data_IF_891119897304
#
_entry.id   IF_891119897304
#
_cell.length_a   1.000
_cell.length_b   1.000
_cell.length_c   1.000
_cell.angle_alpha   90.00
_cell.angle_beta   90.00
_cell.angle_gamma   90.00
#
_symmetry.space_group_name_H-M   'P 1'
#
loop_
_entity.id
_entity.type
_entity.pdbx_description
1 polymer ?
#
# COMPACT_ATOMS: atom_id res chain seq x y z
N UNK A 1 41.10 32.17 13.12
CA UNK A 1 40.78 33.55 13.62
C UNK A 1 40.23 34.71 12.94
N UNK A 2 39.48 34.60 13.54
CA UNK A 2 38.35 35.44 12.59
C UNK A 2 38.75 37.42 12.64
N UNK A 3 38.75 38.00 11.77
CA UNK A 3 38.81 39.13 10.92
C UNK A 3 37.76 39.95 11.14
N UNK A 4 37.95 41.16 11.95
CA UNK A 4 36.53 41.55 11.59
C UNK A 4 36.58 43.32 11.26
N UNK A 5 35.71 43.81 10.32
CA UNK A 5 35.98 45.04 9.72
C UNK A 5 34.43 45.83 9.62
N UNK A 6 34.79 46.97 9.60
CA UNK A 6 33.16 47.88 9.63
C UNK A 6 32.70 48.17 8.07
N UNK A 7 32.15 47.68 7.80
CA UNK A 7 30.90 48.64 6.44
C UNK A 7 30.16 49.42 6.47
N UNK A 8 30.07 50.57 6.40
CA UNK A 8 29.10 51.31 6.41
C UNK A 8 28.73 51.36 7.77
N UNK A 9 27.11 51.18 8.35
CA UNK A 9 26.79 51.03 9.94
C UNK A 9 26.89 49.85 10.17
N UNK A 10 27.56 48.44 9.38
CA UNK A 10 27.52 47.37 9.96
C UNK A 10 28.57 46.36 10.16
N UNK A 11 29.01 45.90 10.55
CA UNK A 11 29.89 45.23 10.93
C UNK A 11 29.92 43.67 10.19
N UNK A 12 30.80 43.15 9.77
CA UNK A 12 31.62 41.94 8.87
C UNK A 12 32.19 40.79 9.53
N UNK A 13 32.30 39.97 9.81
CA UNK A 13 33.37 39.28 10.02
C UNK A 13 33.86 38.08 8.79
N UNK A 14 35.17 37.67 8.83
CA UNK A 14 35.94 36.85 7.88
C UNK A 14 36.69 35.89 8.79
N UNK A 15 36.64 34.71 8.61
CA UNK A 15 37.37 33.40 9.05
C UNK A 15 38.23 32.53 8.03
N UNK A 16 39.31 32.74 7.90
CA UNK A 16 40.28 31.85 6.96
C UNK A 16 40.68 30.26 7.35
N UNK A 17 40.05 29.76 6.66
CA UNK A 17 40.51 28.39 7.10
C UNK A 17 40.69 27.10 5.71
N UNK A 18 41.60 26.43 6.35
CA UNK A 18 42.67 25.11 5.28
C UNK A 18 41.26 24.26 4.67
N UNK A 19 40.91 24.28 3.63
CA UNK A 19 40.43 22.74 3.02
C UNK A 19 40.77 21.90 1.78
N UNK A 20 41.22 20.80 2.24
CA UNK A 20 42.08 20.02 1.34
C UNK A 20 43.25 20.92 0.89
N UNK A 21 44.62 21.69 1.55
CA UNK A 21 44.97 21.95 1.10
C UNK A 21 45.42 23.24 0.43
N UNK A 22 43.89 23.85 0.29
CA UNK A 22 43.92 25.31 -0.61
C UNK A 22 42.73 26.31 1.21
N UNK A 23 43.81 27.29 0.42
CA UNK A 23 43.06 28.69 1.94
C UNK A 23 41.65 28.72 0.94
N UNK A 24 40.55 28.86 2.14
CA UNK A 24 39.14 29.27 1.84
C UNK A 24 38.98 30.70 2.67
N UNK A 25 37.92 31.34 2.60
CA UNK A 25 37.69 32.56 3.30
C UNK A 25 35.67 31.92 3.42
N UNK A 26 35.78 32.48 4.66
CA UNK A 26 34.12 32.15 5.04
C UNK A 26 33.40 33.69 5.75
N UNK A 27 32.64 34.58 5.10
CA UNK A 27 32.30 36.07 5.42
C UNK A 27 30.83 35.64 5.93
N UNK A 28 30.86 36.65 7.08
CA UNK A 28 29.23 37.29 7.12
C UNK A 28 29.07 38.62 7.80
N UNK A 29 28.50 39.37 6.99
CA UNK A 29 28.17 40.78 7.63
C UNK A 29 26.57 41.57 8.07
N UNK A 30 26.11 42.26 8.19
CA UNK A 30 25.13 43.15 8.43
C UNK A 30 24.71 42.94 10.29
N UNK A 31 25.84 42.52 10.95
CA UNK A 31 25.70 42.91 12.62
C UNK A 31 26.01 44.75 12.76
N UNK A 32 24.86 44.70 13.90
CA UNK A 32 24.66 46.22 14.11
C UNK A 32 26.53 46.67 14.91
N UNK A 33 26.35 45.50 15.55
CA UNK A 33 27.57 45.77 16.70
C UNK A 33 28.58 44.79 16.26
N UNK A 34 30.28 45.52 16.94
CA UNK A 34 31.18 44.38 16.77
C UNK A 34 31.15 43.03 17.43
N UNK A 35 30.34 43.12 18.81
CA UNK A 35 29.76 41.94 19.89
C UNK A 35 29.85 41.37 19.10
N UNK A 36 27.97 41.72 18.27
CA UNK A 36 27.55 40.70 17.37
C UNK A 36 28.61 39.84 16.44
N UNK A 37 28.49 40.60 15.79
CA UNK A 37 29.21 40.12 14.79
C UNK A 37 30.77 39.08 15.18
N UNK A 38 31.14 39.27 16.87
CA UNK A 38 32.22 38.18 17.17
C UNK A 38 31.38 36.92 18.05
N UNK A 39 30.20 36.87 18.46
CA UNK A 39 29.55 36.32 19.04
C UNK A 39 29.50 35.22 18.03
N UNK A 40 29.07 35.67 16.55
CA UNK A 40 28.62 34.52 15.68
C UNK A 40 29.82 34.02 14.80
N UNK A 41 31.27 35.27 14.55
CA UNK A 41 32.35 34.46 14.34
C UNK A 41 32.52 33.28 15.47
N UNK A 42 32.56 33.21 16.19
CA UNK A 42 32.72 32.05 17.59
C UNK A 42 32.27 31.11 17.36
N UNK A 43 31.26 31.24 17.49
CA UNK A 43 29.91 29.61 16.70
C UNK A 43 30.66 29.69 15.85
N UNK A 44 31.15 30.15 14.48
CA UNK A 44 31.61 29.34 13.29
C UNK A 44 32.92 28.66 13.92
N UNK A 45 34.02 29.43 14.17
CA UNK A 45 35.25 29.08 14.74
C UNK A 45 34.82 27.63 15.62
N UNK A 46 33.96 27.59 16.41
CA UNK A 46 33.77 26.19 17.41
C UNK A 46 33.24 25.14 16.54
N UNK A 47 32.39 25.87 15.45
CA UNK A 47 32.11 24.52 14.25
C UNK A 47 33.25 23.62 13.53
N UNK A 48 34.30 25.13 13.08
CA UNK A 48 35.23 24.42 12.27
C UNK A 48 36.28 23.65 13.27
N UNK A 49 36.29 24.02 14.70
CA UNK A 49 37.11 23.52 15.42
C UNK A 49 36.78 22.24 15.74
N UNK A 50 35.70 22.11 16.15
CA UNK A 50 35.10 20.52 16.77
C UNK A 50 34.46 19.84 15.19
N UNK A 51 34.54 19.68 14.46
CA UNK A 51 33.89 19.54 13.13
C UNK A 51 34.77 19.05 11.65
N UNK A 52 35.87 20.01 11.64
CA UNK A 52 36.52 19.90 10.90
C UNK A 52 35.82 21.07 9.22
N UNK A 53 36.64 20.84 8.16
CA UNK A 53 35.53 21.39 6.69
C UNK A 53 34.54 20.70 6.47
N UNK A 54 34.57 18.93 7.27
CA UNK A 54 33.44 18.79 6.49
C UNK A 54 32.26 19.28 7.08
N UNK A 55 31.40 19.58 8.34
CA UNK A 55 30.74 20.30 8.54
C UNK A 55 30.00 21.65 7.11
N UNK A 56 30.92 22.08 6.28
CA UNK A 56 30.59 22.84 5.36
C UNK A 56 29.99 22.07 3.72
N UNK A 57 29.84 20.81 4.24
CA UNK A 57 29.33 20.20 2.90
C UNK A 57 28.30 19.05 2.94
N UNK A 58 27.70 19.35 4.06
CA UNK A 58 26.22 18.78 4.66
C UNK A 58 25.25 18.65 3.04
N UNK A 59 24.66 17.92 2.84
CA UNK A 59 23.94 17.95 1.76
C UNK A 59 24.76 17.97 0.55
N UNK A 60 25.25 18.24 0.02
CA UNK A 60 26.06 18.31 -1.45
C UNK A 60 26.33 16.96 -1.80
N UNK A 61 25.63 16.13 -1.40
CA UNK A 61 25.41 14.18 -2.33
C UNK A 61 24.27 14.79 -2.96
N UNK A 62 24.41 14.07 -4.24
CA UNK A 62 23.42 14.03 -5.15
C UNK A 62 22.20 13.06 -4.60
N UNK A 63 20.79 13.99 -5.26
CA UNK A 63 19.62 13.27 -4.46
C UNK A 63 19.95 11.21 -5.21
N UNK A 64 20.21 11.02 -6.08
CA UNK A 64 20.35 9.73 -6.90
C UNK A 64 21.31 8.76 -5.93
N UNK A 65 22.36 9.53 -4.97
CA UNK A 65 23.47 8.66 -4.50
C UNK A 65 23.12 8.56 -3.38
N UNK A 66 21.82 9.49 -2.70
CA UNK A 66 21.43 8.95 -1.18
C UNK A 66 20.65 8.60 -1.51
N UNK A 67 19.49 8.19 -1.86
CA UNK A 67 18.49 7.46 -2.78
C UNK A 67 19.11 6.12 -2.51
N UNK A 68 20.08 5.81 -3.45
CA UNK A 68 21.36 4.28 -3.65
C UNK A 68 21.53 3.78 -1.92
N UNK A 69 21.98 4.89 -1.12
CA UNK A 69 22.52 4.37 0.50
C UNK A 69 20.88 3.97 1.06
N UNK A 70 20.20 5.16 1.38
CA UNK A 70 19.10 5.05 1.37
C UNK A 70 18.20 3.56 1.55
N UNK A 71 18.41 3.49 0.18
CA UNK A 71 17.20 1.79 0.01
C UNK A 71 18.30 0.73 0.19
N UNK A 72 19.43 0.98 0.48
CA UNK A 72 20.50 -0.48 1.27
C UNK A 72 20.37 -0.51 2.72
N UNK A 73 20.20 0.57 3.85
CA UNK A 73 19.76 0.80 4.75
C UNK A 73 18.31 0.55 5.06
N UNK A 74 17.10 0.74 4.45
CA UNK A 74 15.74 0.39 4.91
C UNK A 74 15.30 -0.86 4.01
N UNK A 75 15.18 -1.02 2.68
CA UNK A 75 14.78 -1.95 1.98
C UNK A 75 15.51 -3.70 2.49
N UNK A 76 15.98 -3.76 3.47
CA UNK A 76 16.23 -5.16 3.94
C UNK A 76 15.07 -6.10 4.89
N UNK A 77 14.09 -4.79 5.42
CA UNK A 77 13.56 -5.39 6.22
C UNK A 77 11.87 -4.99 5.82
N UNK A 78 11.79 -4.40 4.36
CA UNK A 78 10.29 -4.12 3.98
C UNK A 78 10.06 -5.62 3.11
N UNK A 79 8.37 -5.69 3.02
CA UNK A 79 7.94 -6.60 2.26
C UNK A 79 8.19 -6.15 1.02
N UNK A 80 8.57 -7.19 -0.01
CA UNK A 80 8.76 -6.91 -1.60
C UNK A 80 7.40 -6.22 -1.90
N UNK A 81 6.45 -6.66 -1.87
CA UNK A 81 5.11 -5.75 -2.48
C UNK A 81 5.37 -3.95 -2.03
N UNK A 82 5.94 -3.41 -0.70
CA UNK A 82 6.12 -2.47 -0.52
C UNK A 82 7.45 -1.93 -0.78
N UNK A 83 8.41 -2.61 -1.71
CA UNK A 83 9.73 -2.10 -2.00
C UNK A 83 9.39 -1.69 -3.62
N UNK A 84 8.46 -2.51 -4.58
CA UNK A 84 8.01 -2.15 -5.65
C UNK A 84 7.16 -0.68 -5.46
N UNK A 85 6.14 -0.51 -4.89
CA UNK A 85 5.36 0.52 -4.53
C UNK A 85 5.94 1.78 -4.31
N UNK A 86 6.88 1.67 -3.32
CA UNK A 86 8.40 2.44 -2.90
C UNK A 86 8.78 2.75 -4.20
N UNK A 87 9.79 2.18 -4.79
CA UNK A 87 10.45 2.14 -5.99
C UNK A 87 9.84 2.54 -7.34
N UNK A 88 8.21 2.55 -7.17
CA UNK A 88 7.34 3.18 -7.88
C UNK A 88 7.14 4.94 -8.25
N UNK A 89 7.29 4.96 -6.98
CA UNK A 89 7.47 6.44 -6.19
C UNK A 89 8.98 6.77 -6.32
N UNK A 90 10.11 6.58 -5.77
CA UNK A 90 11.01 7.05 -5.79
C UNK A 90 12.04 7.20 -7.28
N UNK A 91 11.17 6.76 -8.42
CA UNK A 91 11.07 6.69 -10.25
C UNK A 91 10.83 8.01 -10.30
N UNK A 92 9.92 8.40 -9.99
CA UNK A 92 9.24 9.72 -10.32
C UNK A 92 9.90 10.62 -9.36
N UNK A 93 10.33 10.36 -8.52
CA UNK A 93 11.38 11.76 -7.93
C UNK A 93 12.79 11.64 -8.29
N UNK A 94 13.04 10.49 -8.64
CA UNK A 94 14.06 10.52 -9.73
C UNK A 94 14.40 11.37 -10.89
N UNK A 95 13.30 11.06 -11.72
CA UNK A 95 13.36 11.30 -13.08
C UNK A 95 13.05 13.28 -12.78
N UNK A 96 12.85 13.67 -11.46
CA UNK A 96 12.57 15.67 -11.26
C UNK A 96 14.18 15.80 -10.68
N UNK A 97 14.55 14.88 -9.81
CA UNK A 97 15.70 15.83 -9.02
C UNK A 97 16.72 14.86 -8.87
N UNK A 98 16.73 14.06 -10.02
CA UNK A 98 18.19 13.55 -10.36
C UNK A 98 19.31 14.59 -10.72
N UNK A 99 20.50 14.93 -10.30
CA UNK A 99 21.50 15.49 -10.62
C UNK A 99 21.36 16.36 -9.44
N UNK A 100 20.75 16.59 -8.32
CA UNK A 100 20.23 17.75 -7.31
C UNK A 100 21.01 17.23 -6.62
N UNK A 101 21.85 18.09 -5.67
CA UNK A 101 22.44 18.15 -4.19
C UNK A 101 21.07 18.42 -3.43
N UNK A 102 20.95 17.64 -2.60
CA UNK A 102 20.25 17.34 -1.30
C UNK A 102 19.89 18.84 -1.17
N UNK A 103 20.53 19.48 -0.16
CA UNK A 103 20.74 20.83 0.16
C UNK A 103 20.24 21.68 -1.06
N UNK A 104 19.65 21.66 -1.99
CA UNK A 104 19.42 22.60 -3.42
C UNK A 104 17.74 22.26 -3.36
N UNK A 105 17.28 21.27 -3.16
CA UNK A 105 15.83 20.71 -3.56
C UNK A 105 15.41 21.93 -2.46
N UNK A 106 14.50 22.72 -3.24
CA UNK A 106 13.72 24.05 -2.43
C UNK A 106 12.18 23.54 -2.04
N UNK A 107 11.45 23.74 -0.57
CA UNK A 107 10.45 23.42 -0.70
C UNK A 107 9.25 24.03 -1.95
N UNK A 108 9.63 25.77 -2.38
CA UNK A 108 8.55 25.69 -3.31
C UNK A 108 8.42 24.94 -4.84
N UNK A 109 9.51 24.62 -5.14
CA UNK A 109 9.68 23.88 -5.99
C UNK A 109 9.00 22.61 -5.95
N UNK A 110 9.38 21.79 -4.67
CA UNK A 110 8.40 20.66 -4.47
C UNK A 110 7.42 20.59 -4.79
N UNK A 111 6.41 21.74 -3.74
CA UNK A 111 5.34 22.21 -3.69
C UNK A 111 4.69 21.74 -5.58
N UNK A 112 5.50 22.60 -5.94
CA UNK A 112 4.82 22.70 -7.33
C UNK A 112 5.20 21.44 -8.30
N UNK A 113 6.32 20.48 -8.16
CA UNK A 113 6.17 19.24 -8.27
C UNK A 113 4.80 18.18 -7.77
N UNK A 114 4.24 18.61 -6.69
CA UNK A 114 3.63 17.79 -6.14
C UNK A 114 1.83 18.12 -6.33
N UNK A 115 1.91 19.40 -6.99
CA UNK A 115 0.39 20.19 -7.63
C UNK A 115 0.91 19.41 -9.04
N UNK A 116 1.69 19.66 -9.79
CA UNK A 116 1.77 18.80 -11.33
C UNK A 116 1.72 17.11 -11.00
N UNK A 117 1.82 16.58 -10.65
CA UNK A 117 0.89 15.13 -10.22
C UNK A 117 -0.37 14.97 -9.78
N UNK A 118 -0.38 15.76 -9.01
CA UNK A 118 -2.25 16.11 -8.54
C UNK A 118 -2.97 16.76 -9.86
N UNK A 119 -2.66 17.86 -10.49
CA UNK A 119 -3.26 18.22 -11.16
C UNK A 119 -2.77 18.41 -12.59
N UNK A 120 -1.63 18.05 -13.38
CA UNK A 120 -1.54 18.26 -14.63
C UNK A 120 -1.16 16.85 -14.61
N UNK A 121 -0.71 15.55 -14.28
CA UNK A 121 -0.81 14.43 -14.22
C UNK A 121 -1.92 13.49 -14.11
N UNK A 122 -2.47 14.51 -13.05
CA UNK A 122 -3.88 14.10 -12.47
C UNK A 122 -3.71 12.35 -11.91
N UNK A 123 -2.96 12.64 -11.05
CA UNK A 123 -2.84 11.46 -9.91
C UNK A 123 -3.56 10.93 -8.69
N UNK A 124 -4.27 9.86 -8.14
CA UNK A 124 -5.02 10.18 -7.13
C UNK A 124 -4.45 10.98 -5.78
N UNK A 125 -5.19 11.04 -4.85
CA UNK A 125 -4.04 12.07 -3.61
C UNK A 125 -3.91 11.02 -3.01
N UNK A 126 -4.13 9.75 -2.78
CA UNK A 126 -3.22 8.87 -1.83
C UNK A 126 -1.61 8.19 -2.67
N UNK A 127 -2.13 7.99 -4.17
CA UNK A 127 -0.93 7.81 -4.86
C UNK A 127 0.42 9.03 -4.64
N UNK A 128 0.18 10.71 -4.51
CA UNK A 128 0.78 11.50 -4.97
C UNK A 128 1.17 11.58 -3.08
N UNK A 129 0.34 11.49 -2.18
CA UNK A 129 0.38 11.16 -0.37
C UNK A 129 1.82 9.77 -0.62
N UNK A 130 1.63 8.70 -1.22
CA UNK A 130 2.74 7.98 -1.04
C UNK A 130 3.86 8.05 -1.57
N UNK A 131 3.95 8.84 -2.63
CA UNK A 131 4.95 9.66 -3.55
C UNK A 131 6.09 10.69 -2.61
N UNK A 132 4.95 11.27 -1.46
CA UNK A 132 5.57 12.39 -0.84
C UNK A 132 6.33 11.84 0.28
N UNK A 133 5.41 10.48 0.86
CA UNK A 133 5.82 9.52 2.14
C UNK A 133 7.26 9.76 1.95
N UNK A 134 7.61 8.78 0.68
CA UNK A 134 9.02 8.11 -0.04
C UNK A 134 10.09 9.27 0.38
N UNK A 135 9.63 10.22 -0.30
CA UNK A 135 10.35 11.69 -0.41
C UNK A 135 10.24 12.21 1.40
N UNK A 136 9.87 12.07 2.32
CA UNK A 136 9.84 12.21 3.55
C UNK A 136 10.91 11.27 4.06
N UNK A 137 10.77 9.97 4.08
CA UNK A 137 11.45 8.52 3.97
C UNK A 137 13.00 8.85 3.79
N UNK A 138 13.29 9.53 2.79
CA UNK A 138 14.57 9.73 1.97
C UNK A 138 15.20 11.13 2.73
N UNK A 139 14.61 12.07 2.71
CA UNK A 139 15.54 13.77 3.25
C UNK A 139 15.22 13.26 5.10
N UNK A 140 14.23 12.21 5.53
CA UNK A 140 14.41 12.24 7.19
C UNK A 140 15.67 11.20 7.41
N UNK A 141 15.93 10.47 6.89
CA UNK A 141 17.60 9.36 6.62
C UNK A 141 18.38 10.49 6.36
N UNK A 142 18.68 11.82 5.57
CA UNK A 142 19.87 12.15 5.62
C UNK A 142 19.64 13.30 6.41
N UNK A 143 18.81 13.41 7.45
CA UNK A 143 18.97 14.27 8.82
C UNK A 143 19.56 12.96 9.91
N UNK A 144 18.81 12.22 10.29
CA UNK A 144 19.52 11.24 10.97
C UNK A 144 20.90 10.28 10.38
N UNK A 145 21.34 10.56 9.28
CA UNK A 145 22.84 10.44 9.37
C UNK A 145 23.27 11.55 9.29
N UNK A 146 23.52 12.77 9.61
CA UNK A 146 23.97 13.50 9.43
C UNK A 146 24.26 14.89 8.22
N UNK A 147 23.60 14.08 7.27
CA UNK A 147 23.63 14.34 5.59
C UNK A 147 22.98 15.61 5.91
N UNK A 148 21.49 15.89 6.47
CA UNK A 148 20.94 17.39 6.50
C UNK A 148 20.95 17.91 7.68
N UNK A 149 20.72 19.05 8.33
CA UNK A 149 20.78 19.64 9.56
C UNK A 149 19.07 19.59 9.67
N UNK A 150 18.59 19.81 8.58
CA UNK A 150 17.06 19.69 8.67
C UNK A 150 16.66 19.52 7.27
N UNK A 151 15.01 18.60 7.40
CA UNK A 151 14.42 18.82 6.31
C UNK A 151 13.62 19.69 5.76
N UNK A 152 13.77 19.87 4.94
CA UNK A 152 14.08 21.55 3.98
C UNK A 152 12.46 21.20 3.24
N UNK A 153 12.08 19.89 3.55
CA UNK A 153 10.31 19.83 2.41
C UNK A 153 9.19 19.61 3.66
N UNK A 154 9.42 20.46 4.85
CA UNK A 154 8.27 19.75 6.02
C UNK A 154 7.32 21.19 5.29
N UNK A 155 5.66 20.81 5.78
CA UNK A 155 4.69 21.57 5.74
C UNK A 155 4.20 21.39 4.25
N UNK A 156 4.77 20.83 3.26
CA UNK A 156 4.21 20.35 1.94
C UNK A 156 2.48 20.42 2.09
N UNK A 157 1.70 20.87 1.67
CA UNK A 157 0.42 20.77 1.20
C UNK A 157 0.12 19.62 -0.01
N UNK A 158 -1.15 18.53 0.16
CA UNK A 158 -1.82 17.49 -0.86
C UNK A 158 -3.25 18.12 -0.20
N UNK A 159 -3.45 18.77 -1.36
CA UNK A 159 -4.93 18.67 -1.01
C UNK A 159 -5.43 18.36 -2.85
N UNK A 160 -6.48 17.64 -2.64
CA UNK A 160 -7.52 17.33 -4.12
C UNK A 160 -8.55 17.31 -3.61
N UNK A 161 -10.04 17.58 -3.87
CA UNK A 161 -11.14 17.20 -4.12
C UNK A 161 -11.45 15.76 -4.52
N UNK A 162 -11.63 14.95 -3.28
CA UNK A 162 -11.71 13.64 -3.90
C UNK A 162 -13.24 13.63 -3.22
N UNK A 163 -14.13 13.36 -4.61
CA UNK A 163 -15.29 12.92 -4.45
C UNK A 163 -15.55 11.09 -3.45
N UNK A 164 -15.88 11.14 -2.68
CA UNK A 164 -15.95 10.14 -1.89
C UNK A 164 -16.32 8.49 -3.25
N UNK A 165 -15.10 7.54 -3.42
CA UNK A 165 -15.33 6.62 -4.34
C UNK A 165 -16.29 5.55 -3.43
N UNK A 166 -17.54 5.69 -3.85
CA UNK A 166 -18.58 4.63 -3.72
C UNK A 166 -17.90 3.52 -3.95
N UNK A 167 -18.27 2.72 -2.84
CA UNK A 167 -17.39 0.83 -2.59
C UNK A 167 -17.92 0.68 -3.82
N UNK A 168 -17.27 -0.47 -4.26
CA UNK A 168 -17.45 -0.86 -5.74
C UNK A 168 -18.35 -2.39 -5.10
N UNK A 169 -19.72 -2.96 -5.19
CA UNK A 169 -19.43 -4.18 -4.65
C UNK A 169 -21.29 -4.88 -5.88
N UNK A 170 -20.95 -5.84 -5.99
CA UNK A 170 -22.08 -6.43 -6.91
C UNK A 170 -23.50 -6.76 -5.58
N UNK A 171 -25.22 -5.90 -6.26
CA UNK A 171 -26.28 -6.48 -5.46
C UNK A 171 -26.64 -7.34 -5.83
N UNK A 172 -27.52 -7.83 -5.00
CA UNK A 172 -28.61 -9.32 -5.40
C UNK A 172 -28.65 -9.85 -6.67
N UNK A 173 -29.03 -9.01 -7.73
CA UNK A 173 -29.67 -9.34 -8.86
C UNK A 173 -28.04 -9.27 -9.89
N UNK A 174 -27.08 -8.35 -9.48
CA UNK A 174 -25.86 -8.98 -10.49
C UNK A 174 -25.14 -10.12 -10.12
N UNK A 175 -25.13 -10.55 -8.95
CA UNK A 175 -24.56 -11.56 -7.98
C UNK A 175 -25.58 -12.66 -8.96
N UNK A 176 -26.72 -12.89 -8.90
CA UNK A 176 -27.71 -14.15 -10.12
C UNK A 176 -26.94 -13.76 -11.24
N UNK A 177 -27.54 -12.63 -11.88
CA UNK A 177 -26.27 -13.09 -13.24
C UNK A 177 -25.07 -12.98 -13.86
N UNK A 178 -24.41 -13.28 -12.65
CA UNK A 178 -22.93 -13.62 -12.46
C UNK A 178 -23.15 -15.12 -12.35
N UNK A 179 -23.57 -15.67 -11.50
CA UNK A 179 -23.89 -17.08 -11.34
C UNK A 179 -24.75 -17.90 -12.12
N UNK A 180 -25.48 -17.16 -13.49
CA UNK A 180 -25.83 -17.66 -14.21
C UNK A 180 -24.42 -17.79 -15.67
N UNK A 181 -24.12 -17.19 -15.35
CA UNK A 181 -23.20 -17.00 -16.22
C UNK A 181 -21.60 -18.36 -15.96
N UNK A 182 -21.89 -19.18 -14.85
CA UNK A 182 -20.89 -19.38 -14.12
C UNK A 182 -21.32 -21.17 -14.59
N UNK A 183 -22.34 -21.35 -14.70
CA UNK A 183 -23.04 -22.75 -15.55
C UNK A 183 -22.81 -23.24 -16.65
N UNK A 184 -22.15 -22.52 -17.42
CA UNK A 184 -21.10 -22.57 -18.73
C UNK A 184 -20.19 -22.01 -19.02
N UNK A 185 -18.99 -22.25 -17.61
CA UNK A 185 -17.93 -22.14 -17.27
C UNK A 185 -17.02 -23.11 -16.98
N UNK A 186 -15.96 -23.25 -16.89
CA UNK A 186 -15.15 -24.29 -16.91
C UNK A 186 -15.21 -24.46 -15.45
N UNK A 187 -15.06 -25.49 -14.66
CA UNK A 187 -15.39 -25.75 -13.33
C UNK A 187 -14.71 -24.96 -12.14
N UNK A 188 -12.99 -24.79 -12.55
CA UNK A 188 -11.91 -23.75 -11.88
C UNK A 188 -12.84 -22.41 -11.25
N UNK A 189 -13.49 -21.99 -12.65
CA UNK A 189 -13.92 -20.54 -12.45
C UNK A 189 -14.88 -20.47 -11.51
N UNK A 190 -16.21 -21.36 -11.48
CA UNK A 190 -17.21 -21.73 -11.10
C UNK A 190 -16.67 -21.34 -9.33
N UNK A 191 -15.98 -22.77 -9.17
CA UNK A 191 -15.49 -22.64 -8.10
C UNK A 191 -14.57 -21.78 -7.19
N UNK A 192 -13.52 -21.41 -7.77
CA UNK A 192 -13.07 -20.03 -7.41
C UNK A 192 -14.26 -18.76 -7.28
N UNK A 193 -14.70 -18.59 -8.06
CA UNK A 193 -15.77 -17.49 -7.71
C UNK A 193 -17.04 -17.78 -6.76
N UNK A 194 -17.35 -18.91 -6.36
CA UNK A 194 -18.11 -19.62 -5.75
C UNK A 194 -17.62 -19.06 -4.30
N UNK A 195 -15.94 -19.69 -4.01
CA UNK A 195 -15.53 -19.74 -2.78
C UNK A 195 -15.17 -18.49 -2.55
N UNK A 196 -14.98 -17.20 -3.39
CA UNK A 196 -14.76 -15.87 -2.95
C UNK A 196 -15.91 -15.28 -2.50
N UNK A 197 -17.46 -15.60 -3.18
CA UNK A 197 -18.21 -15.21 -2.73
C UNK A 197 -18.88 -15.45 -1.56
N UNK A 198 -18.35 -16.60 -1.40
CA UNK A 198 -19.22 -17.37 -0.12
C UNK A 198 -18.43 -17.16 1.28
N UNK A 199 -17.05 -16.95 0.97
CA UNK A 199 -15.88 -16.85 1.69
C UNK A 199 -15.36 -15.18 2.42
N UNK A 200 -15.66 -14.33 1.59
CA UNK A 200 -14.91 -13.42 1.46
C UNK A 200 -13.57 -13.09 1.32
N UNK A 201 -12.65 -14.50 1.37
CA UNK A 201 -11.21 -14.78 1.19
C UNK A 201 -10.73 -13.39 -0.12
N UNK A 202 -9.31 -12.85 0.90
CA UNK A 202 -8.72 -12.24 -0.19
C UNK A 202 -7.70 -13.13 -1.86
N UNK A 203 -7.72 -12.85 -2.82
CA UNK A 203 -7.28 -13.29 -4.18
C UNK A 203 -5.92 -14.13 -3.69
N UNK A 204 -5.40 -13.46 -2.82
CA UNK A 204 -3.88 -14.12 -2.47
C UNK A 204 -4.39 -15.20 -1.24
N UNK A 205 -4.87 -15.25 -0.46
CA UNK A 205 -5.36 -16.12 0.30
C UNK A 205 -6.45 -16.90 -0.59
N UNK A 206 -7.04 -16.96 -1.45
CA UNK A 206 -7.79 -18.01 -2.24
C UNK A 206 -6.18 -19.02 -2.88
N UNK A 207 -5.63 -18.36 -3.24
CA UNK A 207 -4.30 -19.45 -4.36
C UNK A 207 -3.53 -19.63 -3.73
N UNK A 208 -3.65 -19.24 -2.43
CA UNK A 208 -2.36 -20.12 -1.49
C UNK A 208 -3.43 -21.28 -0.59
N UNK A 209 -4.78 -21.51 -0.57
CA UNK A 209 -5.24 -22.80 -0.07
C UNK A 209 -5.10 -24.03 -0.20
N UNK A 210 -4.74 -24.41 0.36
CA UNK A 210 -4.10 -26.15 0.15
C UNK A 210 -5.32 -26.91 0.47
N UNK A 211 -6.02 -28.10 -0.01
CA UNK A 211 -6.81 -29.60 0.40
C UNK A 211 -6.96 -29.53 1.89
N UNK A 212 -5.61 -29.58 2.55
CA UNK A 212 -5.19 -30.02 3.95
C UNK A 212 -6.08 -28.74 4.58
N UNK A 213 -6.31 -27.52 3.92
CA UNK A 213 -7.43 -26.54 5.14
C UNK A 213 -8.24 -26.51 4.88
N UNK A 214 -8.88 -27.33 4.39
CA UNK A 214 -10.70 -27.35 4.52
C UNK A 214 -11.21 -28.91 5.01
N UNK A 215 -11.54 -28.71 6.15
CA UNK A 215 -12.79 -29.59 6.72
C UNK A 215 -13.88 -29.56 6.46
N UNK A 216 -13.96 -30.43 5.82
CA UNK A 216 -15.31 -30.78 5.20
C UNK A 216 -16.36 -32.11 6.04
N UNK A 217 -16.07 -32.18 7.20
CA UNK A 217 -16.82 -32.99 8.57
C UNK A 217 -16.76 -31.65 9.23
N UNK A 218 -15.97 -30.79 9.60
CA UNK A 218 -16.55 -29.43 10.43
C UNK A 218 -17.06 -28.38 9.72
N UNK A 219 -17.00 -28.78 8.04
CA UNK A 219 -17.22 -27.24 7.19
C UNK A 219 -16.85 -26.23 7.82
N UNK A 220 -15.27 -25.99 7.77
CA UNK A 220 -14.55 -25.04 7.91
C UNK A 220 -13.22 -24.89 6.78
N UNK A 221 -12.89 -23.78 6.92
CA UNK A 221 -11.92 -23.29 5.85
C UNK A 221 -10.89 -22.88 6.77
N UNK A 222 -9.62 -23.16 6.66
CA UNK A 222 -8.75 -22.26 7.64
C UNK A 222 -7.70 -21.78 6.40
N UNK A 223 -7.27 -20.14 6.95
CA UNK A 223 -6.49 -19.20 6.30
C UNK A 223 -5.50 -19.16 6.89
N UNK A 224 -4.28 -19.45 6.88
CA UNK A 224 -2.99 -19.61 7.53
C UNK A 224 -1.78 -19.28 6.44
N UNK A 225 -2.35 -19.10 5.46
CA UNK A 225 -1.01 -18.38 4.11
C UNK A 225 -1.50 -17.70 2.74
N UNK A 226 -1.23 -17.29 2.13
CA UNK A 226 -1.02 -16.13 0.91
C UNK A 226 -0.25 -16.54 0.09
N UNK A 227 -0.78 -17.08 -1.42
CA UNK A 227 0.06 -16.61 -2.54
C UNK A 227 -0.05 -15.55 -3.07
N UNK A 228 1.45 -14.63 -3.74
CA UNK A 228 1.84 -13.61 -3.89
C UNK A 228 2.86 -14.05 -4.91
N UNK A 229 3.64 -12.41 -5.75
CA UNK A 229 4.05 -12.79 -6.85
C UNK A 229 5.90 -13.26 -6.46
N UNK A 230 5.97 -13.92 -4.67
CA UNK A 230 7.17 -13.91 -4.75
C UNK A 230 6.87 -15.76 -4.65
N UNK A 231 5.47 -15.98 -4.30
CA UNK A 231 5.57 -17.18 -3.97
C UNK A 231 4.26 -17.21 -2.80
N UNK A 232 4.24 -18.54 -1.74
CA UNK A 232 3.51 -19.08 -0.65
C UNK A 232 4.43 -18.23 0.36
N UNK A 233 3.63 -17.19 0.90
CA UNK A 233 4.30 -16.70 2.63
C UNK A 233 2.76 -16.85 3.31
N UNK A 234 3.29 -16.24 4.59
CA UNK A 234 2.54 -15.97 5.61
C UNK A 234 1.70 -15.03 5.30
N UNK A 235 0.20 -14.57 5.75
CA UNK A 235 -0.52 -13.95 5.30
C UNK A 235 -0.34 -12.03 6.10
N UNK A 236 -0.88 -11.14 5.34
CA UNK A 236 -0.32 -9.88 5.73
C UNK A 236 -0.60 -9.68 7.20
N UNK A 237 -0.94 -9.68 7.84
CA UNK A 237 -0.73 -9.57 9.56
C UNK A 237 -1.60 -10.73 10.37
N UNK A 238 -1.33 -10.49 11.61
CA UNK A 238 -1.51 -11.57 12.52
C UNK A 238 -3.04 -11.92 12.48
N UNK A 239 -4.24 -10.69 12.39
CA UNK A 239 -5.70 -11.12 12.39
C UNK A 239 -6.00 -11.71 11.09
N UNK A 240 -5.10 -11.94 10.37
CA UNK A 240 -5.63 -12.88 9.23
C UNK A 240 -5.82 -14.25 9.03
N UNK A 241 -4.88 -14.95 9.62
CA UNK A 241 -5.05 -16.07 10.18
C UNK A 241 -6.57 -16.26 11.08
N UNK A 242 -7.04 -17.51 10.58
CA UNK A 242 -8.51 -17.60 10.88
C UNK A 242 -9.07 -19.24 10.30
N UNK A 243 -9.67 -19.30 10.88
CA UNK A 243 -10.60 -20.41 10.51
C UNK A 243 -12.12 -19.82 10.64
N UNK A 244 -12.98 -20.26 9.27
CA UNK A 244 -14.03 -19.55 9.10
C UNK A 244 -15.10 -20.66 8.53
N UNK A 245 -16.66 -20.50 9.04
CA UNK A 245 -17.26 -21.52 8.59
C UNK A 245 -18.04 -21.89 7.34
N UNK A 246 -17.64 -22.37 6.30
CA UNK A 246 -18.43 -22.80 5.35
C UNK A 246 -19.58 -23.26 4.43
N UNK A 247 -20.69 -23.13 3.73
CA UNK A 247 -22.21 -23.37 3.82
C UNK A 247 -21.79 -24.77 3.03
N UNK A 248 -23.05 -25.85 2.99
CA UNK A 248 -23.18 -26.61 2.01
C UNK A 248 -22.74 -26.92 0.62
N UNK A 249 -23.06 -25.70 0.00
CA UNK A 249 -23.23 -25.28 -1.18
C UNK A 249 -21.66 -25.07 -1.21
N UNK A 250 -20.68 -24.58 -0.79
CA UNK A 250 -19.66 -24.34 -0.91
C UNK A 250 -19.13 -25.64 -0.96
N UNK A 251 -19.19 -26.59 0.18
CA UNK A 251 -18.89 -28.16 0.33
C UNK A 251 -19.49 -28.59 -0.80
N UNK A 252 -20.65 -29.25 -1.64
CA UNK A 252 -20.56 -29.50 -2.83
C UNK A 252 -19.88 -29.17 -3.85
N UNK A 253 -19.28 -27.83 -4.04
CA UNK A 253 -19.00 -27.01 -5.23
C UNK A 253 -17.57 -27.74 -5.17
N UNK A 254 -16.79 -27.89 -3.58
CA UNK A 254 -15.23 -28.06 -3.40
C UNK A 254 -15.36 -29.85 -3.46
N UNK A 255 -16.24 -30.35 -3.35
CA UNK A 255 -16.05 -32.07 -3.33
C UNK A 255 -16.15 -32.30 -5.05
N UNK A 256 -17.19 -31.47 -5.63
CA UNK A 256 -17.37 -31.84 -7.00
C UNK A 256 -15.96 -31.33 -7.69
N UNK A 257 -15.25 -29.92 -7.80
CA UNK A 257 -13.75 -29.99 -7.97
C UNK A 257 -12.85 -30.73 -7.68
N UNK A 258 -12.63 -31.41 -6.38
CA UNK A 258 -12.39 -32.55 -5.91
C UNK A 258 -11.53 -33.57 -6.84
N UNK A 259 -12.99 -34.09 -7.11
CA UNK A 259 -13.13 -35.38 -7.70
C UNK A 259 -12.93 -34.92 -9.11
N UNK A 260 -13.22 -33.44 -9.86
CA UNK A 260 -12.68 -33.38 -11.13
C UNK A 260 -11.20 -33.10 -11.34
N UNK A 261 -10.43 -32.73 -10.25
CA UNK A 261 -9.14 -32.74 -10.34
C UNK A 261 -8.68 -34.31 -10.49
N UNK A 262 -8.52 -35.13 -9.48
CA UNK A 262 -9.02 -36.73 -9.27
C UNK A 262 -8.69 -36.90 -10.99
N UNK A 263 -9.59 -37.16 -11.49
CA UNK A 263 -10.19 -37.89 -12.94
C UNK A 263 -9.36 -37.10 -13.80
N UNK A 264 -8.84 -35.96 -13.82
CA UNK A 264 -8.03 -35.54 -14.80
C UNK A 264 -6.76 -35.90 -14.34
N UNK A 265 -6.27 -36.07 -13.44
CA UNK A 265 -4.80 -36.66 -12.73
C UNK A 265 -4.66 -38.05 -13.14
N UNK A 266 -5.73 -38.68 -13.56
CA UNK A 266 -5.59 -39.67 -13.90
C UNK A 266 -5.37 -39.95 -15.30
N UNK A 267 -6.28 -38.86 -15.98
CA UNK A 267 -6.75 -39.26 -17.66
C UNK A 267 -5.40 -38.08 -18.20
N UNK A 268 -4.95 -37.35 -18.15
CA UNK A 268 -4.10 -36.66 -18.59
C UNK A 268 -2.86 -37.15 -18.27
N UNK A 269 -1.82 -36.96 -19.18
CA UNK A 269 -0.07 -37.55 -19.26
C UNK A 269 0.40 -36.64 -19.05
N UNK A 270 0.27 -35.00 -19.14
CA UNK A 270 1.13 -33.78 -18.57
C UNK A 270 0.09 -33.29 -17.31
N UNK A 271 -0.89 -33.91 -16.66
CA UNK A 271 -1.18 -33.17 -15.37
C UNK A 271 -0.27 -33.28 -14.33
N UNK A 272 -0.02 -32.39 -13.66
CA UNK A 272 0.80 -31.79 -12.67
C UNK A 272 0.27 -31.96 -11.17
N UNK A 273 0.23 -33.05 -10.15
CA UNK A 273 -0.80 -33.31 -9.05
C UNK A 273 0.16 -32.19 -8.26
N UNK A 274 -0.77 -31.24 -7.54
CA UNK A 274 -0.59 -30.25 -6.85
C UNK A 274 -1.51 -30.22 -5.26
N UNK A 275 -1.03 -30.19 -3.95
CA UNK A 275 -2.08 -29.77 -2.75
C UNK A 275 -2.75 -28.65 -2.73
N UNK A 276 -2.21 -27.16 -3.77
CA UNK A 276 -3.10 -26.33 -3.73
C UNK A 276 -4.85 -26.47 -4.72
N UNK A 277 -5.27 -26.31 -3.69
CA UNK A 277 -6.97 -25.95 -3.76
C UNK A 277 -7.69 -25.85 -5.45
N UNK A 278 -6.73 -24.72 -5.75
CA UNK A 278 -6.50 -23.97 -7.35
C UNK A 278 -5.59 -23.99 -8.04
N UNK A 279 -5.76 -24.32 -8.65
CA UNK A 279 -4.94 -25.15 -9.92
C UNK A 279 -5.97 -24.91 -11.61
N UNK A 280 -4.89 -25.19 -12.26
CA UNK A 280 -5.28 -24.52 -14.04
C UNK A 280 -6.11 -26.24 -14.73
N UNK A 281 -6.02 -26.75 -15.77
CA UNK A 281 -6.93 -27.63 -16.39
C UNK A 281 -5.43 -28.86 -16.15
N UNK A 282 -4.02 -28.51 -16.40
CA UNK A 282 -3.11 -29.47 -16.18
C UNK A 282 -2.46 -29.32 -14.91
N UNK A 283 -3.05 -28.92 -13.89
CA UNK A 283 -2.83 -29.30 -12.30
C UNK A 283 -1.82 -28.21 -11.84
N UNK A 284 -1.52 -27.14 -12.86
CA UNK A 284 -0.73 -25.92 -12.70
C UNK A 284 -1.14 -24.52 -11.74
N UNK A 285 -0.44 -24.23 -11.19
CA UNK A 285 -0.30 -23.16 -10.14
C UNK A 285 -0.80 -21.92 -11.07
N UNK A 286 -2.27 -21.20 -10.88
CA UNK A 286 -2.42 -19.83 -11.70
C UNK A 286 -1.47 -19.10 -11.04
N UNK A 287 -1.34 -17.62 -11.98
CA UNK A 287 -0.95 -16.72 -11.78
C UNK A 287 -1.66 -15.76 -10.94
N UNK A 288 -0.91 -14.84 -10.29
CA UNK A 288 -1.43 -13.80 -9.12
C UNK A 288 -2.81 -13.05 -9.60
N UNK A 289 -2.62 -12.84 -11.21
CA UNK A 289 -3.95 -11.90 -11.76
C UNK A 289 -4.99 -12.66 -12.22
N UNK A 290 -4.87 -13.81 -12.22
CA UNK A 290 -5.87 -14.90 -13.38
C UNK A 290 -6.80 -14.61 -11.97
N UNK A 291 -7.62 -14.85 -11.12
CA UNK A 291 -8.67 -14.05 -10.59
C UNK A 291 -9.46 -12.90 -10.79
N UNK A 292 -8.86 -11.67 -11.06
CA UNK A 292 -8.75 -10.20 -11.78
C UNK A 292 -9.28 -10.27 -13.35
N UNK A 293 -8.62 -10.93 -13.74
CA UNK A 293 -8.35 -10.82 -15.35
C UNK A 293 -9.52 -12.24 -15.30
N UNK A 294 -10.13 -13.23 -15.19
CA UNK A 294 -11.45 -14.02 -14.83
C UNK A 294 -12.52 -12.96 -14.36
N UNK A 295 -12.81 -12.60 -13.71
CA UNK A 295 -14.01 -11.69 -12.85
C UNK A 295 -13.91 -10.60 -14.30
N UNK A 296 -12.83 -9.66 -14.66
CA UNK A 296 -13.24 -9.02 -15.66
C UNK A 296 -13.83 -9.83 -16.83
N UNK A 297 -13.63 -10.64 -17.62
CA UNK A 297 -14.02 -11.16 -18.39
C UNK A 297 -15.59 -11.55 -18.07
N UNK A 298 -16.07 -12.41 -16.72
CA UNK A 298 -17.31 -12.87 -16.50
C UNK A 298 -18.11 -11.74 -16.24
N UNK A 299 -17.89 -10.70 -15.88
CA UNK A 299 -18.87 -9.55 -15.70
C UNK A 299 -19.03 -8.85 -16.92
N UNK A 300 -18.02 -9.13 -18.39
CA UNK A 300 -18.08 -9.12 -19.46
C UNK A 300 -19.61 -9.73 -19.83
N UNK A 301 -19.55 -11.55 -19.90
CA UNK A 301 -20.35 -12.01 -20.16
C UNK A 301 -21.79 -12.11 -19.28
N UNK A 302 -21.49 -11.57 -17.85
CA UNK A 302 -22.44 -10.82 -17.03
C UNK A 302 -23.30 -10.25 -17.61
N UNK A 303 -22.87 -9.37 -18.81
CA UNK A 303 -23.33 -7.80 -18.85
C UNK A 303 -23.56 -6.67 -18.14
N UNK A 304 -22.12 -7.14 -17.11
CA UNK A 304 -22.31 -6.10 -15.85
C UNK A 304 -21.21 -4.71 -16.05
N UNK A 305 -21.31 -3.89 -15.94
CA UNK A 305 -20.36 -3.10 -15.70
C UNK A 305 -19.11 -3.56 -15.47
N UNK A 306 -18.26 -2.99 -16.34
CA UNK A 306 -16.15 -3.04 -16.00
C UNK A 306 -16.10 -2.79 -14.19
N UNK A 307 -15.79 -3.26 -13.94
CA UNK A 307 -15.75 -3.00 -12.43
C UNK A 307 -13.70 -3.30 -11.32
N UNK A 308 -13.24 -2.31 -11.58
CA UNK A 308 -11.82 -2.31 -10.92
C UNK A 308 -11.36 -2.23 -9.71
N UNK A 309 -11.75 -3.52 -9.04
CA UNK A 309 -11.47 -3.82 -7.59
C UNK A 309 -10.86 -5.29 -7.85
N UNK A 310 -9.71 -5.66 -7.10
CA UNK A 310 -9.14 -6.49 -7.29
C UNK A 310 -9.77 -7.95 -6.00
N UNK A 311 -11.11 -7.08 -5.15
CA UNK A 311 -11.56 -7.42 -4.09
C UNK A 311 -13.14 -7.27 -4.12
N UNK A 312 -13.90 -7.60 -5.69
CA UNK A 312 -15.00 -6.75 -5.52
C UNK A 312 -15.52 -8.31 -4.69
N UNK A 313 -15.36 -9.56 -4.84
CA UNK A 313 -16.57 -10.55 -4.60
C UNK A 313 -16.18 -10.76 -2.96
N UNK A 314 -15.37 -9.93 -2.05
CA UNK A 314 -15.47 -10.15 -0.92
C UNK A 314 -15.76 -8.88 -0.26
N UNK A 315 -15.69 -7.59 -1.54
CA UNK A 315 -16.83 -6.39 -1.12
C UNK A 315 -18.16 -6.83 -1.29
N UNK A 316 -19.02 -7.77 -2.05
CA UNK A 316 -19.72 -8.10 -2.09
C UNK A 316 -20.33 -9.41 -1.08
N UNK A 317 -19.28 -10.37 -0.41
CA UNK A 317 -19.66 -11.21 0.59
C UNK A 317 -19.80 -10.11 2.05
N UNK A 318 -19.17 -9.05 2.10
CA UNK A 318 -19.17 -8.37 3.08
C UNK A 318 -20.43 -7.46 3.51
N UNK A 319 -21.47 -6.79 2.30
CA UNK A 319 -22.52 -6.06 2.13
C UNK A 319 -23.38 -7.22 2.00
N UNK A 320 -23.86 -8.49 1.68
CA UNK A 320 -24.53 -9.26 1.57
C UNK A 320 -24.49 -10.07 3.27
N UNK A 321 -23.60 -10.42 4.09
CA UNK A 321 -23.59 -10.79 5.30
C UNK A 321 -24.45 -9.43 5.86
N UNK A 322 -24.07 -8.51 6.12
CA UNK A 322 -24.48 -7.12 6.93
C UNK A 322 -26.29 -7.24 6.48
N UNK A 323 -26.19 -7.01 5.28
CA UNK A 323 -27.74 -7.11 4.47
C UNK A 323 -28.71 -8.58 5.67
N UNK A 324 -27.72 -9.50 5.34
CA UNK A 324 -28.74 -10.69 6.16
C UNK A 324 -28.84 -10.44 7.84
N UNK A 325 -28.09 -9.37 8.03
CA UNK A 325 -28.18 -8.57 9.37
C UNK A 325 -27.38 -8.94 9.97
N UNK A 326 -26.02 -9.97 9.95
CA UNK A 326 -25.07 -10.47 10.64
C UNK A 326 -24.16 -9.23 11.28
N UNK A 327 -23.63 -9.35 11.97
CA UNK A 327 -22.80 -7.97 12.83
C UNK A 327 -21.94 -7.84 12.28
N UNK A 328 -21.28 -6.58 12.35
CA UNK A 328 -20.03 -6.14 11.93
C UNK A 328 -18.88 -6.89 12.60
N UNK A 329 -18.58 -6.84 13.69
CA UNK A 329 -17.39 -7.71 14.42
C UNK A 329 -17.63 -8.87 14.00
N UNK A 330 -18.68 -9.70 13.58
CA UNK A 330 -18.56 -10.89 12.88
C UNK A 330 -17.97 -10.65 11.72
N UNK A 331 -18.58 -10.20 10.56
CA UNK A 331 -18.43 -9.84 9.37
C UNK A 331 -16.80 -9.24 9.25
N UNK A 332 -16.35 -8.37 10.28
CA UNK A 332 -15.10 -7.67 10.03
C UNK A 332 -13.87 -9.33 10.59
N UNK A 333 -14.06 -9.87 11.43
CA UNK A 333 -13.63 -11.27 11.71
C UNK A 333 -13.33 -12.17 10.96
N UNK A 334 -14.37 -12.60 10.01
CA UNK A 334 -14.89 -13.40 9.14
C UNK A 334 -13.46 -12.71 8.05
N UNK A 335 -13.49 -11.93 7.59
CA UNK A 335 -12.52 -11.02 6.97
C UNK A 335 -11.16 -10.87 7.41
N UNK A 336 -10.62 -11.13 8.55
CA UNK A 336 -9.78 -11.04 9.19
C UNK A 336 -9.00 -9.33 9.06
N UNK A 337 -10.34 -8.86 9.50
CA UNK A 337 -9.50 -7.14 9.73
C UNK A 337 -9.13 -6.95 11.17
N UNK A 338 -8.00 -6.14 11.14
CA UNK A 338 -7.02 -5.60 12.29
C UNK A 338 -7.92 -4.36 12.84
N UNK A 339 -8.72 -3.70 12.32
CA UNK A 339 -9.50 -2.76 12.68
C UNK A 339 -10.77 -2.92 12.28
N UNK A 340 -11.58 -3.06 13.61
CA UNK A 340 -13.36 -2.91 12.73
C UNK A 340 -13.60 -1.94 12.05
N UNK A 341 -13.21 -0.52 12.44
CA UNK A 341 -13.60 0.66 11.95
C UNK A 341 -12.82 0.42 10.37
N UNK A 342 -12.19 -0.51 9.79
CA UNK A 342 -12.16 -1.00 8.57
C UNK A 342 -13.49 -1.39 8.03
N UNK A 343 -14.18 -2.47 8.57
CA UNK A 343 -15.25 -3.21 7.72
C UNK A 343 -16.29 -1.92 8.11
N UNK A 344 -16.19 -0.92 9.00
CA UNK A 344 -17.38 0.44 9.51
C UNK A 344 -16.85 1.21 8.57
N UNK A 345 -15.92 1.20 8.50
CA UNK A 345 -15.35 2.61 7.30
C UNK A 345 -16.10 2.51 5.59
N UNK A 346 -15.65 0.77 5.56
CA UNK A 346 -16.14 0.38 4.41
C UNK A 346 -17.30 0.40 4.17
N UNK A 347 -18.00 -0.32 5.04
CA UNK A 347 -19.60 -1.03 4.72
C UNK A 347 -20.61 -0.35 5.89
N UNK A 348 -20.06 0.58 6.14
CA UNK A 348 -21.16 1.11 7.08
C UNK A 348 -22.10 2.36 6.55
N UNK A 349 -21.88 2.52 4.81
CA UNK A 349 -22.76 3.39 4.45
C UNK A 349 -23.96 2.05 4.25
N UNK A 350 -25.02 2.35 5.10
CA UNK A 350 -25.80 1.74 5.37
C UNK A 350 -26.58 1.72 3.77
N UNK A 351 -26.84 0.11 3.61
CA UNK A 351 -27.64 -0.07 2.05
C UNK A 351 -28.51 0.09 2.82
N UNK A 352 -30.01 0.84 1.81
CA UNK A 352 -31.41 0.75 2.66
C UNK A 352 -32.24 -0.18 2.77
N UNK A 353 -31.54 -1.24 2.22
CA UNK A 353 -32.22 -2.43 2.64
C UNK A 353 -31.62 -2.68 3.81
N UNK A 354 -30.32 -2.77 4.43
CA UNK A 354 -30.13 -3.23 5.78
C UNK A 354 -30.34 -2.52 6.82
N UNK A 355 -31.06 -1.35 6.48
CA UNK A 355 -31.61 -0.53 7.41
C UNK A 355 -33.45 -0.74 8.12
N UNK A 356 -33.89 -1.18 6.68
CA UNK A 356 -34.88 -1.77 6.56
C UNK A 356 -35.42 -3.58 6.99
N UNK A 357 -33.83 -3.85 6.92
CA UNK A 357 -34.03 -5.37 7.76
C UNK A 357 -33.73 -4.98 9.45
N UNK A 358 -32.83 -4.27 9.74
CA UNK A 358 -32.81 -3.68 10.74
C UNK A 358 -34.06 -3.63 11.72
N UNK A 359 -35.42 -2.27 11.13
CA UNK A 359 -36.05 -1.88 11.54
C UNK A 359 -37.32 -3.71 11.36
N UNK A 360 -36.84 -4.59 10.24
CA UNK A 360 -38.20 -5.51 10.68
C UNK A 360 -37.51 -6.58 11.73
N UNK A 361 -36.52 -6.88 12.18
CA UNK A 361 -35.97 -7.59 13.06
C UNK A 361 -36.33 -6.73 14.35
N UNK A 362 -36.14 -5.91 14.71
CA UNK A 362 -36.84 -4.52 15.92
C UNK A 362 -38.33 -4.55 16.26
N UNK A 363 -39.16 -4.92 15.14
CA UNK A 363 -40.63 -5.23 14.98
C UNK A 363 -40.72 -6.62 15.69
N UNK A 364 -40.32 -7.53 14.56
CA UNK A 364 -39.77 -8.91 15.23
C UNK A 364 -40.15 -8.97 16.66
N UNK A 365 -38.95 -8.41 17.47
CA UNK A 365 -38.27 -8.63 18.63
C UNK A 365 -39.82 -8.10 19.39
N UNK A 366 -40.09 -6.67 19.06
CA UNK A 366 -41.15 -5.91 20.16
C UNK A 366 -42.87 -6.84 20.22
N UNK A 367 -42.97 -7.56 18.95
CA UNK A 367 -44.01 -8.47 18.81
C UNK A 367 -43.90 -9.27 19.88
N UNK A 368 -42.59 -10.15 19.92
CA UNK A 368 -42.61 -10.96 20.67
C UNK A 368 -42.37 -11.57 22.33
#
# INVERSE_FOLDING_TARGET
MAYFRKRGNHWEYRIKYNDAGKQKEISKGGFRTKTEARAAAVLIEEKLVKGGVEQLRKGEILFEDWLEIHNKMHNQHRRESSNISAMNGQRKLLNKFKGYKLNKIKRAEYQLFINDLLFHFNYAKNTVDRIHGEMMSIMNSAVEHDELEKNLLRGIQISKDEEEEKMVFLNKNEVKQLLAVLENEDIFKRVMVITLLRTGLRSGELLGLLWSDIDFENKTLTVDRQRTRTGLGPPKSKSSYRTIGIDDILINELLAYKAWQEENELSKTNYQKSDFVFVDDNGKKFYQTKPQDMMKNLLRYAKLPPRKSTHLLRHTHAVMMLESGVDIKTVSTRLGHKNIDITANTYLHVTPEHERNALKKFEDYLEN
#
